data_IF_886636355501
#
_entry.id   IF_886636355501
#
_cell.length_a   1.000
_cell.length_b   1.000
_cell.length_c   1.000
_cell.angle_alpha   90.00
_cell.angle_beta   90.00
_cell.angle_gamma   90.00
#
_symmetry.space_group_name_H-M   'P 1'
#
loop_
_entity.id
_entity.type
_entity.pdbx_description
1 polymer ?
#
# COMPACT_ATOMS: atom_id res chain seq x y z
N UNK A 1 -6.51 -8.77 -8.08
CA UNK A 1 -6.44 -9.19 -7.11
C UNK A 1 -5.12 -9.30 -6.49
N UNK A 2 -4.48 -8.68 -5.08
CA UNK A 2 -3.12 -8.53 -4.78
C UNK A 2 -3.36 -9.62 -3.70
N UNK A 3 -2.25 -10.62 -3.57
CA UNK A 3 -1.46 -11.70 -2.97
C UNK A 3 -0.96 -11.80 -1.54
N UNK A 4 -0.97 -12.54 -0.62
CA UNK A 4 -0.28 -12.65 0.06
C UNK A 4 1.05 -12.55 -0.24
N UNK A 5 1.47 -11.29 1.64
CA UNK A 5 2.83 -10.62 1.28
C UNK A 5 3.46 -9.81 -0.24
N UNK A 6 2.42 -9.62 -0.69
CA UNK A 6 2.20 -8.38 -1.43
C UNK A 6 2.31 -6.91 -0.94
N UNK A 7 3.65 -6.24 -1.33
CA UNK A 7 3.64 -4.66 -0.59
C UNK A 7 2.91 -3.69 -2.19
N UNK A 8 2.13 -3.08 -1.38
CA UNK A 8 1.34 -2.38 -2.51
C UNK A 8 1.13 -0.67 -1.39
N UNK A 9 0.26 -0.22 -2.43
CA UNK A 9 -0.10 1.38 -2.17
C UNK A 9 -1.61 1.69 -1.12
N UNK A 10 -1.88 1.78 -0.58
CA UNK A 10 -3.39 1.74 -0.51
C UNK A 10 -3.24 3.50 0.09
N UNK A 11 -4.65 4.05 -0.27
CA UNK A 11 -4.63 5.72 -0.12
C UNK A 11 -4.64 6.36 1.42
N UNK A 12 -5.23 5.05 2.37
CA UNK A 12 -5.53 5.17 3.57
C UNK A 12 -4.43 5.13 4.58
N UNK A 13 -3.50 4.04 4.02
CA UNK A 13 -2.63 3.45 4.44
C UNK A 13 -0.78 3.62 4.55
N UNK A 14 -1.16 4.25 3.27
CA UNK A 14 0.34 4.69 2.27
C UNK A 14 0.54 3.08 2.01
N UNK A 15 2.02 3.31 1.90
CA UNK A 15 3.21 1.59 1.66
C UNK A 15 2.68 0.63 2.89
N UNK A 16 1.82 -0.61 2.42
CA UNK A 16 1.28 -1.48 3.14
C UNK A 16 1.42 -2.78 2.68
N UNK A 17 1.86 -4.03 3.25
CA UNK A 17 1.96 -5.28 2.86
C UNK A 17 0.37 -5.73 2.59
N UNK A 18 -0.12 -6.69 2.20
CA UNK A 18 -1.17 -8.02 2.02
C UNK A 18 -0.35 -8.81 3.25
N UNK A 19 -1.02 -8.47 4.76
CA UNK A 19 -0.08 -9.64 5.27
C UNK A 19 -1.44 -10.99 5.42
N UNK A 20 -2.40 -10.62 5.14
CA UNK A 20 -3.65 -11.80 4.97
C UNK A 20 -5.12 -11.19 3.69
N UNK A 21 -5.62 -12.70 3.65
CA UNK A 21 -6.90 -12.40 2.83
C UNK A 21 -8.12 -13.49 3.45
N UNK A 22 -8.68 -12.43 4.15
CA UNK A 22 -9.87 -13.18 5.23
C UNK A 22 -11.23 -13.33 4.72
N UNK A 23 -11.61 -14.38 5.43
CA UNK A 23 -13.11 -14.79 4.69
C UNK A 23 -14.00 -14.95 5.52
N UNK A 24 -14.93 -13.36 5.70
CA UNK A 24 -15.61 -12.95 6.71
C UNK A 24 -17.10 -13.33 6.30
N UNK A 25 -17.90 -14.03 7.32
CA UNK A 25 -19.47 -14.03 6.86
C UNK A 25 -20.18 -13.12 7.50
N UNK A 26 -20.95 -12.14 6.71
CA UNK A 26 -21.99 -11.09 7.60
C UNK A 26 -22.96 -12.15 8.15
N UNK A 27 -24.21 -11.34 8.63
CA UNK A 27 -25.28 -11.96 9.44
C UNK A 27 -26.45 -12.87 8.54
N UNK A 28 -26.45 -12.68 7.65
CA UNK A 28 -26.84 -13.31 6.28
C UNK A 28 -26.47 -13.81 5.58
N UNK A 29 -25.09 -14.66 6.43
CA UNK A 29 -24.15 -16.05 5.70
C UNK A 29 -23.56 -15.74 4.75
N UNK A 30 -23.72 -14.45 4.10
CA UNK A 30 -22.84 -13.67 2.87
C UNK A 30 -21.37 -13.58 2.95
N UNK A 31 -20.95 -14.23 2.21
CA UNK A 31 -19.49 -14.57 2.50
C UNK A 31 -18.50 -13.46 1.67
N UNK A 32 -17.51 -12.58 2.69
CA UNK A 32 -16.80 -11.74 1.76
C UNK A 32 -15.58 -12.04 1.83
N UNK A 33 -14.27 -11.78 0.92
CA UNK A 33 -13.13 -11.47 0.76
C UNK A 33 -12.50 -10.14 1.69
N UNK A 34 -11.63 -9.88 2.43
CA UNK A 34 -10.98 -8.94 3.03
C UNK A 34 -9.50 -9.23 2.74
N UNK A 35 -8.87 -8.50 2.56
CA UNK A 35 -7.49 -7.71 2.43
C UNK A 35 -7.45 -6.91 3.93
N UNK A 36 -6.54 -8.08 5.04
CA UNK A 36 -5.75 -7.39 5.73
C UNK A 36 -4.36 -7.21 5.68
N UNK A 37 -4.49 -5.78 5.50
CA UNK A 37 -3.48 -4.71 5.25
C UNK A 37 -2.52 -4.05 5.95
N UNK A 38 -0.96 -4.04 6.51
CA UNK A 38 -0.51 -3.58 8.01
C UNK A 38 0.77 -2.76 7.15
N UNK A 39 0.86 -1.64 7.87
CA UNK A 39 1.86 -0.32 7.23
C UNK A 39 3.26 -0.62 7.49
N UNK A 40 3.83 -0.64 6.15
CA UNK A 40 5.40 -1.08 6.29
C UNK A 40 5.95 -0.49 7.58
N UNK A 41 5.50 0.98 7.48
CA UNK A 41 6.36 2.25 8.55
C UNK A 41 5.91 1.92 10.09
N UNK A 42 4.49 1.68 10.32
CA UNK A 42 3.58 0.95 11.45
C UNK A 42 3.32 -0.15 11.30
N UNK A 43 3.82 -1.12 12.11
CA UNK A 43 3.43 -2.53 11.98
C UNK A 43 2.02 -2.70 13.34
N UNK A 44 1.47 -1.53 13.48
CA UNK A 44 0.60 -1.34 15.04
C UNK A 44 -0.24 -0.76 14.11
N UNK A 45 -0.35 -0.18 12.97
CA UNK A 45 -1.54 0.15 11.65
C UNK A 45 -1.96 -1.24 11.14
N UNK A 46 -3.27 -1.40 11.03
CA UNK A 46 -4.14 -2.40 10.07
C UNK A 46 -5.55 -1.87 9.33
N UNK A 47 -5.47 -2.43 8.23
CA UNK A 47 -6.91 -1.80 7.80
C UNK A 47 -7.60 -3.29 7.29
N UNK A 48 -8.83 -3.45 6.92
CA UNK A 48 -9.28 -4.54 7.12
C UNK A 48 -10.47 -3.61 5.78
N UNK A 49 -9.63 -4.00 4.18
CA UNK A 49 -10.49 -3.48 3.17
C UNK A 49 -11.20 -5.19 2.50
N UNK A 50 -12.69 -4.69 1.91
CA UNK A 50 -13.27 -5.76 1.09
C UNK A 50 -12.24 -5.59 -0.28
N UNK A 51 -12.39 -7.21 -0.50
CA UNK A 51 -11.39 -7.26 -2.02
C UNK A 51 -12.67 -6.46 -2.74
N UNK A 52 -13.70 -6.46 -2.96
CA UNK A 52 -15.07 -6.17 -3.74
C UNK A 52 -15.55 -4.81 -3.11
N UNK A 53 -16.01 -4.31 -4.03
CA UNK A 53 -16.94 -3.12 -3.31
C UNK A 53 -16.26 -2.19 -2.50
N UNK A 54 -15.31 -1.71 -2.54
CA UNK A 54 -14.61 -0.43 -1.57
C UNK A 54 -13.90 0.50 -2.29
N UNK A 55 -13.92 1.48 -1.66
CA UNK A 55 -14.01 3.33 -2.34
C UNK A 55 -12.94 3.30 -1.98
N UNK A 56 -11.71 2.63 -1.55
CA UNK A 56 -10.33 3.09 -0.76
C UNK A 56 -9.34 2.73 -2.64
N UNK A 57 -9.05 3.63 -2.66
CA UNK A 57 -7.72 3.36 -3.62
C UNK A 57 -7.04 2.16 -3.39
N UNK A 58 -6.43 0.77 -3.74
CA UNK A 58 -5.07 0.11 -3.99
C UNK A 58 -5.13 0.45 -5.44
N UNK A 59 -3.68 0.24 -4.99
CA UNK A 59 -2.66 0.12 -6.70
C UNK A 59 -1.07 -0.37 -6.23
N UNK A 60 -0.59 -0.91 -7.45
CA UNK A 60 0.55 -1.35 -7.06
C UNK A 60 1.82 -0.15 -6.91
N UNK A 61 2.70 -0.27 -6.13
CA UNK A 61 3.54 0.97 -5.95
C UNK A 61 3.90 1.78 -7.22
N UNK A 62 4.11 2.71 -7.14
CA UNK A 62 4.46 3.55 -8.19
C UNK A 62 6.70 2.91 -8.86
N UNK A 63 7.08 3.12 -9.70
CA UNK A 63 8.01 2.74 -10.10
C UNK A 63 9.23 3.48 -9.93
N UNK A 64 9.98 2.69 -10.21
CA UNK A 64 11.29 3.87 -9.60
C UNK A 64 11.52 5.06 -9.94
N UNK A 65 11.14 5.42 -11.79
CA UNK A 65 11.28 6.10 -12.20
C UNK A 65 10.58 7.37 -11.92
N UNK A 66 9.18 6.44 -12.12
CA UNK A 66 8.20 7.73 -11.29
C UNK A 66 8.14 8.36 -10.04
N UNK A 67 8.61 7.44 -8.89
CA UNK A 67 9.40 7.73 -7.66
C UNK A 67 10.67 9.13 -7.88
N UNK A 68 11.81 9.22 -8.39
CA UNK A 68 12.44 9.77 -8.73
C UNK A 68 12.31 11.25 -9.21
N UNK A 69 11.42 11.22 -10.37
CA UNK A 69 10.36 12.07 -10.81
C UNK A 69 9.28 12.77 -9.92
N UNK A 70 8.45 12.16 -9.18
CA UNK A 70 8.01 12.94 -8.31
C UNK A 70 8.48 13.50 -6.57
N UNK A 71 10.09 13.10 -6.82
CA UNK A 71 10.60 13.38 -5.53
C UNK A 71 11.51 15.00 -6.11
N UNK A 72 11.84 14.82 -7.17
CA UNK A 72 12.11 16.13 -7.88
C UNK A 72 11.48 17.63 -8.10
N UNK A 73 9.79 17.40 -8.23
CA UNK A 73 9.16 17.74 -8.35
C UNK A 73 9.04 18.87 -7.63
N UNK A 74 8.96 20.28 -7.94
CA UNK A 74 8.83 21.44 -6.66
C UNK A 74 7.66 21.33 -5.20
N UNK A 75 6.58 21.16 -6.34
CA UNK A 75 4.78 20.04 -5.64
C UNK A 75 5.22 18.91 -4.57
N UNK A 76 6.41 18.65 -4.41
CA UNK A 76 6.87 16.82 -3.49
C UNK A 76 6.63 17.53 -2.20
N UNK A 77 6.62 18.89 -1.78
CA UNK A 77 6.75 19.22 -0.47
C UNK A 77 5.09 19.35 -0.11
N UNK A 78 4.03 19.40 -1.27
CA UNK A 78 2.69 19.89 -0.83
C UNK A 78 2.12 18.33 -0.65
N UNK A 79 2.79 16.97 -1.05
CA UNK A 79 2.39 16.16 -1.60
C UNK A 79 1.86 15.41 0.04
N UNK A 80 0.95 14.78 -0.11
CA UNK A 80 0.25 13.76 1.17
C UNK A 80 1.52 12.82 1.78
N UNK A 81 1.67 12.75 3.35
CA UNK A 81 2.18 11.67 3.44
C UNK A 81 2.26 10.57 3.22
N UNK A 82 1.30 9.66 2.88
CA UNK A 82 1.30 8.34 2.11
C UNK A 82 2.29 8.72 0.71
N UNK A 83 2.48 9.67 -0.36
CA UNK A 83 2.71 9.74 -1.43
C UNK A 83 3.94 9.93 -1.10
N UNK A 84 4.93 10.71 -0.30
CA UNK A 84 6.17 10.66 0.26
C UNK A 84 6.79 9.82 0.56
N UNK A 85 5.87 9.18 1.14
CA UNK A 85 6.06 7.85 2.08
C UNK A 85 6.35 6.66 0.84
N UNK A 86 5.37 6.46 0.19
CA UNK A 86 6.34 6.04 -1.12
C UNK A 86 6.79 6.13 -1.88
N UNK A 87 7.36 7.16 -2.14
CA UNK A 87 8.56 7.89 -2.96
C UNK A 87 9.45 7.48 -2.18
N UNK A 88 9.83 7.63 -0.82
CA UNK A 88 10.84 6.98 0.05
C UNK A 88 11.31 5.68 0.13
N UNK A 89 10.34 5.16 0.23
CA UNK A 89 10.23 3.46 0.45
C UNK A 89 10.70 2.91 -1.03
N UNK A 90 10.31 3.44 -2.20
CA UNK A 90 10.85 2.92 -3.48
C UNK A 90 12.12 3.81 -3.65
N UNK A 91 12.39 4.49 -3.39
CA UNK A 91 13.98 4.63 -3.76
C UNK A 91 14.56 4.68 -2.57
N UNK A 92 14.74 3.92 -1.58
CA UNK A 92 15.24 3.11 -0.54
C UNK A 92 15.76 1.43 -0.96
N UNK A 93 14.14 1.03 -1.19
CA UNK A 93 14.17 0.08 -1.87
C UNK A 93 14.85 -0.59 -3.00
N UNK A 94 15.02 0.34 -4.03
CA UNK A 94 16.16 0.52 -5.19
C UNK A 94 17.54 0.54 -4.85
N UNK A 95 17.72 1.28 -4.10
CA UNK A 95 19.16 1.53 -3.31
C UNK A 95 20.08 0.19 -2.62
N UNK A 96 18.76 -0.28 -1.74
CA UNK A 96 19.47 -1.55 -0.93
C UNK A 96 19.47 -2.49 -2.24
N UNK A 97 18.51 -2.49 -2.79
CA UNK A 97 18.91 -4.07 -4.32
C UNK A 97 20.08 -3.58 -5.08
N UNK A 98 20.79 -2.40 -5.28
CA UNK A 98 21.33 -2.07 -6.45
C UNK A 98 22.67 -2.04 -5.41
N UNK A 99 22.81 -2.39 -4.03
CA UNK A 99 24.08 -2.56 -3.05
C UNK A 99 24.41 -3.91 -3.21
N UNK A 100 23.53 -4.66 -4.11
CA UNK A 100 23.80 -6.50 -3.20
C UNK A 100 24.39 -6.72 -4.64
#
# INVERSE_FOLDING_TARGET
>A
MFQKKEIIYSETLGVCTVDDIVKLADSRKDTYYYYLLRSVFDKNKKAYIPVENHSVQLRNLITRQEAFRLHEDEKFNEQSAQIKGEVQYVIEKAESENAK
#
